data_IF_496628586778
#
_entry.id   IF_496628586778
#
_cell.length_a   1.000
_cell.length_b   1.000
_cell.length_c   1.000
_cell.angle_alpha   90.00
_cell.angle_beta   90.00
_cell.angle_gamma   90.00
#
_symmetry.space_group_name_H-M   'P 1'
#
loop_
_entity.id
_entity.type
_entity.pdbx_description
1 polymer ?
#
# COMPACT_ATOMS: atom_id res chain seq x y z
N UNK A 1 19.25 12.41 -17.51
CA UNK A 1 18.58 12.44 -16.74
C UNK A 1 18.53 11.70 -15.98
N UNK A 2 18.18 11.72 -14.57
CA UNK A 2 18.65 10.50 -13.47
C UNK A 2 16.92 10.32 -13.42
N UNK A 3 17.55 8.24 -13.36
CA UNK A 3 15.88 7.59 -13.83
C UNK A 3 15.34 7.86 -12.46
N UNK A 4 13.79 8.41 -12.91
CA UNK A 4 12.96 8.43 -11.14
C UNK A 4 12.55 6.92 -10.58
N UNK A 5 12.81 6.69 -9.45
CA UNK A 5 12.63 5.82 -8.33
C UNK A 5 11.28 5.75 -7.41
N UNK A 6 10.53 4.47 -7.57
CA UNK A 6 9.20 4.57 -7.43
C UNK A 6 9.50 4.00 -6.68
N UNK A 7 9.28 3.49 -5.19
CA UNK A 7 9.47 2.57 -4.08
C UNK A 7 7.86 1.96 -3.96
N UNK A 8 7.98 0.86 -3.44
CA UNK A 8 6.41 -0.01 -2.83
C UNK A 8 6.96 -0.30 -1.80
N UNK A 9 6.07 0.40 -0.72
CA UNK A 9 5.92 -0.36 0.78
C UNK A 9 4.82 -0.52 1.41
N UNK A 10 4.47 -1.66 1.79
CA UNK A 10 3.49 -2.32 2.19
C UNK A 10 3.77 -4.20 3.57
N UNK A 11 2.54 -4.73 3.33
CA UNK A 11 2.79 -5.91 3.53
C UNK A 11 2.72 -7.20 2.59
N UNK A 12 1.65 -7.96 2.81
CA UNK A 12 1.37 -9.07 1.55
C UNK A 12 0.53 -8.73 0.51
N UNK A 13 0.05 -7.51 0.50
CA UNK A 13 -0.90 -7.22 -0.55
C UNK A 13 -0.04 -6.45 -1.45
N UNK A 14 1.33 -5.81 -1.20
CA UNK A 14 2.40 -5.62 -2.29
C UNK A 14 3.44 -6.47 -2.05
N UNK A 15 3.90 -7.80 -1.16
CA UNK A 15 4.65 -8.33 -1.33
C UNK A 15 4.14 -8.87 -2.86
N UNK A 16 2.95 -9.78 -2.76
CA UNK A 16 2.13 -11.05 -3.42
C UNK A 16 3.27 -12.32 -3.68
N UNK A 17 4.70 -12.25 -3.07
CA UNK A 17 5.57 -13.65 -3.31
C UNK A 17 6.46 -13.20 -4.18
N UNK A 18 6.88 -11.76 -4.52
CA UNK A 18 8.20 -11.36 -4.65
C UNK A 18 9.05 -12.20 -4.09
N UNK A 19 9.97 -12.25 -4.97
CA UNK A 19 11.55 -12.47 -4.20
C UNK A 19 12.58 -11.43 -3.90
N UNK A 20 12.52 -11.53 -2.43
CA UNK A 20 13.09 -10.74 -1.39
C UNK A 20 14.26 -10.47 -2.05
N UNK A 21 15.09 -11.36 -2.37
CA UNK A 21 16.33 -11.14 -2.47
C UNK A 21 16.96 -9.82 -3.81
N UNK A 22 15.63 -9.70 -4.75
CA UNK A 22 15.96 -9.04 -5.29
C UNK A 22 14.54 -7.73 -5.47
N UNK A 23 14.98 -6.12 -5.08
CA UNK A 23 13.98 -5.19 -4.83
C UNK A 23 13.48 -5.02 -5.83
N UNK A 24 14.13 -5.24 -7.30
CA UNK A 24 13.20 -5.14 -8.48
C UNK A 24 11.85 -6.09 -9.00
N UNK A 25 12.04 -7.31 -8.20
CA UNK A 25 11.06 -8.64 -8.71
C UNK A 25 9.49 -7.41 -7.70
N UNK A 26 8.58 -7.92 -8.77
CA UNK A 26 7.16 -7.13 -8.33
C UNK A 26 6.69 -7.87 -8.04
N UNK A 27 6.44 -9.20 -7.95
CA UNK A 27 6.09 -10.63 -6.90
C UNK A 27 4.76 -10.68 -8.51
N UNK A 28 3.59 -10.93 -7.73
CA UNK A 28 2.07 -11.01 -8.52
C UNK A 28 1.08 -10.43 -8.07
N UNK A 29 1.07 -9.38 -7.53
CA UNK A 29 0.51 -8.20 -6.54
C UNK A 29 0.13 -7.26 -7.98
N UNK A 30 -0.28 -5.88 -7.41
CA UNK A 30 -0.76 -4.86 -8.48
C UNK A 30 0.74 -4.05 -8.41
N UNK A 31 2.01 -3.87 -7.67
CA UNK A 31 3.26 -3.63 -8.27
C UNK A 31 3.95 -3.77 -9.51
N UNK A 32 3.23 -5.39 -9.84
CA UNK A 32 3.80 -6.01 -11.07
C UNK A 32 2.67 -5.05 -12.06
N UNK A 33 1.40 -5.34 -11.89
CA UNK A 33 0.38 -4.61 -12.86
C UNK A 33 0.96 -2.90 -12.68
N UNK A 34 1.21 -2.40 -12.07
CA UNK A 34 1.49 -0.85 -11.96
C UNK A 34 2.94 -0.50 -12.91
N UNK A 35 4.05 -1.50 -12.76
CA UNK A 35 5.25 -1.52 -13.53
C UNK A 35 5.08 -1.91 -14.84
N UNK A 36 4.06 -2.47 -15.48
CA UNK A 36 3.95 -3.40 -16.37
C UNK A 36 3.30 -2.85 -17.32
N UNK A 37 2.09 -2.19 -17.03
CA UNK A 37 1.40 -1.15 -18.10
C UNK A 37 1.79 0.44 -18.06
N UNK A 38 2.55 0.77 -16.89
CA UNK A 38 3.30 2.01 -17.30
C UNK A 38 4.24 1.64 -18.48
N UNK A 39 5.19 0.54 -18.09
CA UNK A 39 6.63 0.42 -18.88
C UNK A 39 5.57 0.57 -20.57
N UNK A 40 4.67 -0.42 -20.62
CA UNK A 40 3.86 -0.33 -22.32
C UNK A 40 3.48 0.66 -22.64
N UNK A 41 2.76 1.76 -21.64
CA UNK A 41 2.42 2.75 -22.13
C UNK A 41 3.43 3.87 -22.48
N UNK A 42 4.52 3.92 -22.04
CA UNK A 42 5.72 4.80 -21.42
C UNK A 42 7.00 4.58 -22.05
N UNK A 43 7.18 3.54 -23.08
CA UNK A 43 8.49 2.77 -23.59
C UNK A 43 9.67 3.64 -23.01
N UNK A 44 9.81 4.32 -23.51
CA UNK A 44 10.67 5.71 -23.40
C UNK A 44 10.73 6.44 -22.16
N UNK A 45 10.72 6.31 -21.13
CA UNK A 45 10.09 6.68 -19.82
C UNK A 45 11.54 6.13 -19.09
N UNK A 46 12.08 6.97 -18.23
CA UNK A 46 13.55 6.51 -17.50
C UNK A 46 13.04 6.22 -16.38
N UNK A 47 12.60 5.08 -16.11
CA UNK A 47 11.82 4.67 -14.53
C UNK A 47 12.40 3.62 -13.98
N UNK A 48 12.61 3.82 -12.49
CA UNK A 48 12.71 1.83 -11.53
C UNK A 48 11.84 1.96 -10.97
N UNK A 49 10.83 0.50 -10.58
CA UNK A 49 10.33 0.43 -9.82
C UNK A 49 10.98 -0.70 -8.67
N UNK A 50 10.50 -0.50 -7.28
CA UNK A 50 11.41 -1.71 -6.50
C UNK A 50 9.95 -1.51 -4.90
N UNK A 51 10.10 -2.66 -5.32
CA UNK A 51 9.28 -4.01 -3.99
C UNK A 51 10.05 -4.07 -3.10
N UNK A 52 9.32 -3.53 -2.03
CA UNK A 52 10.00 -3.84 -0.44
C UNK A 52 8.67 -4.15 0.29
N UNK A 53 7.53 -4.36 -0.13
CA UNK A 53 6.68 -5.52 0.85
C UNK A 53 6.87 -6.56 1.23
N UNK A 54 6.34 -6.66 2.43
CA UNK A 54 6.89 -7.87 3.56
C UNK A 54 5.37 -8.66 4.06
N UNK A 55 5.31 -9.42 3.86
CA UNK A 55 3.96 -10.03 4.20
C UNK A 55 4.01 -10.27 5.10
N UNK A 56 2.46 -9.78 6.14
CA UNK A 56 2.52 -9.94 7.66
C UNK A 56 3.08 -8.60 8.36
N UNK A 57 3.64 -7.45 7.68
CA UNK A 57 4.22 -7.08 8.48
C UNK A 57 3.31 -5.32 8.36
N UNK A 58 3.19 -4.69 10.21
CA UNK A 58 2.05 -3.78 10.35
C UNK A 58 3.06 -2.38 9.97
N UNK A 59 2.43 -1.44 10.46
CA UNK A 59 3.09 -0.41 10.76
C UNK A 59 4.95 -0.08 11.28
N UNK A 60 4.48 -0.73 12.72
CA UNK A 60 5.59 -0.98 13.96
C UNK A 60 6.84 -1.16 13.15
N UNK A 61 6.57 -2.58 11.79
CA UNK A 61 7.46 -3.33 11.41
C UNK A 61 8.19 -2.78 10.40
N UNK A 62 7.78 -1.98 9.32
CA UNK A 62 8.10 -0.86 8.89
C UNK A 62 8.60 0.33 9.26
N UNK A 63 8.51 0.61 10.47
CA UNK A 63 9.31 1.36 11.35
C UNK A 63 11.11 1.17 11.62
N UNK A 64 11.04 -0.77 11.76
CA UNK A 64 12.09 -1.38 12.04
C UNK A 64 12.77 -0.94 11.01
N UNK A 65 12.39 -1.64 9.62
CA UNK A 65 13.62 -1.54 8.59
C UNK A 65 13.36 -0.04 7.61
N UNK A 66 12.66 0.97 8.28
CA UNK A 66 12.48 2.26 7.35
C UNK A 66 14.00 2.84 6.84
N UNK A 67 15.05 2.72 7.46
CA UNK A 67 16.35 3.09 7.21
C UNK A 67 17.01 2.50 6.13
N UNK A 68 17.10 1.35 6.02
CA UNK A 68 17.48 0.43 5.02
C UNK A 68 16.66 0.75 3.64
N UNK A 69 15.41 0.03 3.86
CA UNK A 69 14.33 -0.24 2.63
C UNK A 69 13.40 0.71 2.15
N UNK A 70 13.66 2.08 2.91
CA UNK A 70 13.20 3.19 1.85
C UNK A 70 14.15 4.53 2.40
N UNK A 71 15.02 5.00 3.33
CA UNK A 71 15.62 6.60 3.63
C UNK A 71 17.60 6.36 2.41
N UNK A 72 17.62 4.81 2.73
CA UNK A 72 18.50 4.55 2.16
C UNK A 72 18.66 4.65 0.67
N UNK A 73 17.61 4.10 -0.28
CA UNK A 73 16.83 4.15 -1.35
C UNK A 73 17.05 5.25 -2.07
N UNK A 74 16.61 6.19 -1.29
CA UNK A 74 16.44 7.60 -1.70
C UNK A 74 15.35 7.71 -3.02
N UNK A 75 13.94 7.43 -2.16
CA UNK A 75 13.03 7.14 -3.49
C UNK A 75 12.43 8.75 -4.15
N UNK A 76 12.41 8.69 -5.53
CA UNK A 76 11.60 10.41 -6.14
C UNK A 76 10.00 9.63 -5.93
N UNK A 77 9.48 9.11 -5.55
CA UNK A 77 8.04 8.47 -5.60
C UNK A 77 7.81 7.15 -4.53
N UNK A 78 7.09 7.44 -3.71
CA UNK A 78 6.67 6.75 -2.56
C UNK A 78 5.69 6.45 -2.17
N UNK A 79 5.16 4.95 -2.37
CA UNK A 79 3.73 4.40 -2.56
C UNK A 79 3.59 3.24 -1.36
N UNK A 80 2.99 3.76 -0.37
CA UNK A 80 2.34 3.26 0.94
C UNK A 80 1.30 2.35 1.35
N UNK A 81 0.99 1.02 1.24
CA UNK A 81 -0.41 0.71 1.60
C UNK A 81 -0.15 -0.35 2.90
N UNK A 82 -0.27 0.18 4.40
CA UNK A 82 -0.26 -0.78 5.12
C UNK A 82 -1.44 -0.21 5.94
N UNK A 83 -1.47 -1.11 7.21
CA UNK A 83 -2.48 -1.27 8.20
C UNK A 83 -3.54 -2.62 8.61
N UNK A 84 -3.58 -3.56 7.58
CA UNK A 84 -4.69 -4.18 7.28
C UNK A 84 -3.79 -5.88 8.66
N UNK A 85 -2.75 -5.61 8.85
CA UNK A 85 -2.02 -6.98 9.65
C UNK A 85 -2.25 -5.94 11.08
N UNK A 86 -2.02 -4.77 11.43
CA UNK A 86 -2.95 -3.90 12.63
C UNK A 86 -4.00 -4.23 13.09
N UNK A 87 -4.98 -4.35 12.14
CA UNK A 87 -6.22 -5.17 12.11
C UNK A 87 -5.82 -6.51 12.03
N UNK A 88 -5.78 -7.13 11.79
CA UNK A 88 -5.72 -8.93 12.20
C UNK A 88 -5.34 -9.49 12.70
N UNK A 89 -4.05 -8.93 13.56
CA UNK A 89 -3.17 -9.30 14.71
C UNK A 89 -3.90 -9.22 15.92
N UNK A 90 -5.27 -8.41 16.02
CA UNK A 90 -6.64 -8.92 16.79
C UNK A 90 -7.28 -10.08 16.86
N UNK A 91 -7.57 -10.07 15.82
CA UNK A 91 -8.13 -11.27 15.63
C UNK A 91 -7.72 -12.63 15.43
N UNK A 92 -6.40 -12.78 14.98
CA UNK A 92 -6.04 -14.30 14.90
C UNK A 92 -5.16 -14.51 15.52
N UNK A 93 -4.64 -13.56 16.84
CA UNK A 93 -3.26 -13.46 17.59
C UNK A 93 -3.74 -13.30 18.87
N UNK A 94 -4.73 -12.30 18.92
CA UNK A 94 -4.92 -11.67 20.13
C UNK A 94 -3.85 -10.24 20.81
N UNK A 95 -3.36 -9.81 19.70
CA UNK A 95 -2.02 -8.86 19.90
C UNK A 95 -2.72 -7.56 18.74
N UNK A 96 -3.95 -6.76 19.32
CA UNK A 96 -3.99 -5.60 19.01
C UNK A 96 -3.08 -4.31 18.92
N UNK A 97 -3.50 -4.03 18.00
CA UNK A 97 -2.35 -2.48 17.50
C UNK A 97 -3.27 -1.00 17.92
N UNK A 98 -2.92 0.21 18.87
CA UNK A 98 -3.56 0.96 19.33
C UNK A 98 -3.50 2.11 18.18
N UNK A 99 -4.94 2.57 17.04
CA UNK A 99 -4.94 3.64 16.73
C UNK A 99 -4.28 4.85 16.26
N UNK A 100 -4.24 5.27 17.62
CA UNK A 100 -3.53 6.26 17.67
C UNK A 100 -2.11 6.25 17.94
N UNK A 101 -1.60 5.39 18.25
CA UNK A 101 -0.16 4.54 17.86
C UNK A 101 0.42 4.32 16.74
N UNK A 102 -0.38 3.39 15.94
CA UNK A 102 -0.34 3.40 14.35
C UNK A 102 -0.42 4.98 13.79
N UNK A 103 -1.09 5.84 13.73
CA UNK A 103 -1.14 6.84 13.20
C UNK A 103 0.09 7.78 13.82
N UNK A 104 0.42 7.77 14.80
CA UNK A 104 2.03 8.39 15.43
C UNK A 104 3.17 7.60 14.73
N UNK A 105 3.49 6.54 14.17
CA UNK A 105 4.06 5.74 14.02
C UNK A 105 4.45 6.07 12.85
N UNK A 106 3.59 5.80 12.21
CA UNK A 106 2.88 6.22 10.30
C UNK A 106 3.53 7.61 9.88
N UNK A 107 2.66 8.59 10.82
CA UNK A 107 3.35 10.11 10.64
C UNK A 107 4.62 10.09 10.69
N UNK A 108 5.36 9.37 11.37
CA UNK A 108 7.10 9.13 11.78
C UNK A 108 7.97 9.03 10.84
N UNK A 109 7.14 7.49 10.07
CA UNK A 109 7.91 7.32 8.94
C UNK A 109 7.89 8.47 7.26
N UNK A 110 6.82 9.05 7.46
CA UNK A 110 6.60 10.05 6.23
C UNK A 110 7.72 11.40 6.36
N UNK A 111 7.63 11.66 7.89
CA UNK A 111 8.28 13.13 8.41
C UNK A 111 9.94 12.79 8.00
N UNK A 112 10.40 11.07 8.25
CA UNK A 112 11.44 10.88 7.91
C UNK A 112 11.98 10.81 6.38
N UNK A 113 10.94 10.16 5.70
CA UNK A 113 11.30 10.28 4.20
C UNK A 113 11.19 11.66 3.73
N UNK A 114 10.35 12.61 4.34
CA UNK A 114 10.12 13.64 3.51
C UNK A 114 11.39 15.15 4.18
N UNK A 115 11.99 14.52 5.41
CA UNK A 115 13.34 15.54 5.56
C UNK A 115 14.58 14.71 5.03
N UNK A 116 14.80 13.48 4.44
CA UNK A 116 15.45 13.03 3.41
C UNK A 116 15.69 13.50 2.21
N UNK A 117 14.34 13.72 1.54
CA UNK A 117 14.02 14.15 -0.02
C UNK A 117 12.67 15.43 0.10
N UNK A 118 12.93 16.58 0.73
CA UNK A 118 11.71 16.82 0.33
C UNK A 118 11.05 17.45 -0.70
N UNK A 119 11.11 16.82 -1.67
CA UNK A 119 11.41 16.65 -3.12
C UNK A 119 10.42 15.43 -3.37
N UNK A 120 9.92 14.28 -2.38
CA UNK A 120 9.71 13.39 -2.22
C UNK A 120 8.08 13.42 -2.57
N UNK A 121 7.47 12.65 -3.36
CA UNK A 121 6.31 12.56 -4.13
C UNK A 121 5.61 11.20 -3.23
N UNK A 122 4.76 11.11 -2.69
CA UNK A 122 4.16 10.70 -1.58
C UNK A 122 2.36 10.33 -2.15
N UNK A 123 2.68 8.77 -2.36
CA UNK A 123 1.02 7.94 -2.64
C UNK A 123 0.66 7.00 -1.48
N UNK A 124 -0.41 7.66 -0.66
CA UNK A 124 -0.96 6.74 0.32
C UNK A 124 -2.38 6.10 -0.33
N UNK A 125 -2.25 4.77 -0.07
CA UNK A 125 -3.38 3.50 0.18
C UNK A 125 -4.43 3.35 0.98
N UNK A 126 -5.18 3.82 1.32
CA UNK A 126 -6.08 2.73 2.43
C UNK A 126 -5.92 1.32 2.79
N UNK A 127 -5.79 0.87 3.76
CA UNK A 127 -6.37 -0.96 3.68
C UNK A 127 -7.36 -0.80 3.85
N UNK A 128 -8.00 -2.05 3.32
CA UNK A 128 -9.46 -2.62 2.78
C UNK A 128 -9.71 -3.51 3.86
N UNK A 129 -11.09 -3.97 3.33
CA UNK A 129 -11.47 -5.33 3.92
C UNK A 129 -12.73 -5.45 3.25
N UNK A 130 -12.90 -6.82 2.32
CA UNK A 130 -13.97 -7.13 1.91
C UNK A 130 -14.65 -8.31 2.28
N UNK A 131 -16.05 -8.17 2.55
CA UNK A 131 -17.21 -8.64 3.15
C UNK A 131 -17.41 -10.32 2.38
N UNK A 132 -16.35 -11.30 2.80
CA UNK A 132 -16.56 -12.21 2.14
C UNK A 132 -17.24 -13.29 3.13
N UNK A 133 -17.03 -12.85 4.79
CA UNK A 133 -18.22 -13.91 5.37
C UNK A 133 -17.95 -12.79 6.63
N UNK A 134 -19.01 -13.43 7.66
CA UNK A 134 -19.26 -12.68 9.07
C UNK A 134 -17.54 -12.15 9.95
N UNK A 135 -16.61 -12.82 9.80
CA UNK A 135 -15.41 -12.87 10.60
C UNK A 135 -15.08 -11.68 10.00
N UNK A 136 -15.28 -11.67 8.42
CA UNK A 136 -14.18 -10.41 7.82
C UNK A 136 -15.18 -8.84 7.85
N UNK A 137 -16.36 -9.39 7.78
CA UNK A 137 -17.42 -8.17 8.36
C UNK A 137 -17.11 -7.59 9.91
N UNK A 138 -16.55 -8.09 10.87
CA UNK A 138 -16.52 -7.92 12.34
C UNK A 138 -15.33 -7.23 12.53
N UNK A 139 -14.08 -7.31 11.24
CA UNK A 139 -13.00 -6.39 11.24
C UNK A 139 -13.44 -4.85 11.29
N UNK A 140 -14.33 -4.58 10.78
CA UNK A 140 -14.78 -3.17 10.11
C UNK A 140 -14.53 -2.13 11.59
N UNK A 141 -15.05 -3.02 12.78
CA UNK A 141 -15.01 -2.20 14.19
C UNK A 141 -13.41 -1.73 14.44
N UNK A 142 -12.13 -2.57 13.91
CA UNK A 142 -11.20 -2.17 13.92
C UNK A 142 -10.55 -1.48 12.77
N UNK A 143 -10.27 -1.63 11.49
CA UNK A 143 -10.59 -1.37 10.64
C UNK A 143 -10.79 0.08 10.36
N UNK A 144 -12.36 0.48 10.61
CA UNK A 144 -12.50 1.80 10.13
C UNK A 144 -12.17 3.28 10.65
N UNK A 145 -11.30 3.31 12.26
CA UNK A 145 -10.95 3.95 12.89
C UNK A 145 -9.42 4.25 12.43
N UNK A 146 -8.74 3.02 12.12
CA UNK A 146 -7.91 3.04 11.15
C UNK A 146 -7.54 3.04 9.76
N UNK A 147 -8.77 3.47 9.16
CA UNK A 147 -8.96 3.83 7.78
C UNK A 147 -8.70 5.66 8.12
N UNK A 148 -9.85 6.01 9.03
CA UNK A 148 -9.53 7.37 9.29
C UNK A 148 -8.75 8.29 9.63
N UNK A 149 -7.85 7.39 10.43
CA UNK A 149 -6.21 8.10 10.81
C UNK A 149 -5.27 7.99 9.53
N UNK A 150 -5.41 6.56 8.59
CA UNK A 150 -5.18 6.53 7.29
C UNK A 150 -5.19 7.98 6.15
N UNK A 151 -6.55 8.68 6.97
CA UNK A 151 -6.91 9.60 6.00
C UNK A 151 -6.47 10.91 6.41
N UNK A 152 -6.26 10.81 7.81
CA UNK A 152 -5.37 12.36 8.65
C UNK A 152 -4.25 12.21 8.06
N UNK A 153 -3.48 11.72 7.96
CA UNK A 153 -1.96 11.33 7.66
C UNK A 153 -1.73 11.63 6.09
N UNK A 154 -2.51 11.14 5.66
CA UNK A 154 -3.25 11.47 4.00
C UNK A 154 -3.04 12.93 3.65
N UNK A 155 -3.70 13.52 4.46
CA UNK A 155 -4.46 14.99 4.37
C UNK A 155 -2.93 15.71 4.63
N UNK A 156 -1.92 15.67 5.41
CA UNK A 156 -1.17 15.90 5.74
C UNK A 156 0.67 15.87 5.15
N UNK A 157 0.25 14.32 4.20
CA UNK A 157 1.75 13.99 3.56
C UNK A 157 1.59 13.58 2.33
N UNK A 158 0.10 13.58 1.84
CA UNK A 158 0.07 12.61 0.46
C UNK A 158 0.01 13.90 -0.18
N UNK A 159 0.84 13.36 -1.46
CA UNK A 159 0.68 14.15 -3.14
C UNK A 159 -0.22 13.68 -3.51
N UNK A 160 -0.41 12.22 -3.77
CA UNK A 160 -1.82 11.97 -4.36
C UNK A 160 -2.38 10.98 -2.88
N UNK A 161 -4.04 10.34 -2.32
CA UNK A 161 -4.22 9.55 -2.12
C UNK A 161 -5.04 8.63 -2.56
N UNK A 162 -5.45 7.41 -2.53
CA UNK A 162 -6.17 6.49 -3.01
C UNK A 162 -7.41 5.89 -1.70
N UNK A 163 -8.28 6.00 -1.82
CA UNK A 163 -9.64 5.80 -0.85
C UNK A 163 -9.74 4.12 -1.64
N UNK A 164 -9.14 3.54 -1.16
CA UNK A 164 -8.91 1.72 -1.99
C UNK A 164 -10.16 0.87 -0.72
N UNK A 165 -10.39 1.13 0.23
CA UNK A 165 -11.28 0.64 0.74
C UNK A 165 -12.77 0.77 0.32
N UNK A 166 -13.13 2.74 -0.36
CA UNK A 166 -14.17 2.09 -0.53
C UNK A 166 -14.26 2.12 -2.22
N UNK A 167 -13.19 2.03 -3.15
CA UNK A 167 -13.45 2.00 -3.69
C UNK A 167 -13.46 0.50 -4.36
N UNK A 168 -12.61 -0.62 -3.88
CA UNK A 168 -12.80 -2.12 -3.85
C UNK A 168 -14.27 -2.60 -3.58
N UNK A 169 -14.64 -1.76 -2.48
CA UNK A 169 -16.19 -2.49 -1.87
C UNK A 169 -17.27 -1.73 -2.91
N UNK A 170 -16.94 -0.60 -3.61
CA UNK A 170 -18.03 0.02 -4.43
C UNK A 170 -17.87 -1.05 -5.70
N UNK A 171 -16.46 -1.53 -6.52
CA UNK A 171 -16.37 -2.12 -7.17
C UNK A 171 -17.39 -3.85 -7.12
N UNK A 172 -17.09 -4.38 -5.57
CA UNK A 172 -18.09 -5.57 -5.07
C UNK A 172 -19.86 -5.21 -5.27
N UNK A 173 -20.41 -4.46 -5.45
CA UNK A 173 -21.35 -3.95 -5.57
C UNK A 173 -22.31 -4.81 -6.43
N UNK A 174 -21.60 -4.55 -7.46
CA UNK A 174 -22.16 -4.97 -8.67
C UNK A 174 -21.73 -6.35 -9.36
N UNK A 175 -20.89 -6.98 -8.47
CA UNK A 175 -20.21 -8.72 -9.04
C UNK A 175 -20.25 -9.25 -7.55
N UNK A 176 -19.50 -10.01 -6.92
CA UNK A 176 -19.04 -10.22 -5.88
C UNK A 176 -17.67 -9.75 -4.65
N UNK A 177 -17.57 -10.40 -3.82
CA UNK A 177 -16.20 -9.59 -3.00
C UNK A 177 -15.06 -10.47 -3.42
N UNK A 178 -15.85 -11.55 -3.28
CA UNK A 178 -14.45 -12.51 -3.75
C UNK A 178 -13.88 -12.29 -5.36
N UNK A 179 -14.25 -12.19 -6.37
CA UNK A 179 -13.42 -11.49 -7.10
C UNK A 179 -12.30 -10.69 -7.12
N UNK A 180 -12.35 -9.89 -6.53
CA UNK A 180 -11.80 -8.60 -6.20
C UNK A 180 -10.78 -8.97 -4.73
N UNK A 181 -11.14 -9.96 -4.11
CA UNK A 181 -10.44 -10.62 -2.58
C UNK A 181 -10.76 -12.27 -2.46
N UNK A 182 -10.78 -13.17 -2.76
CA UNK A 182 -11.06 -14.15 -2.07
C UNK A 182 -11.51 -14.54 -0.57
N UNK A 183 -10.31 -13.89 0.20
CA UNK A 183 -10.18 -14.04 1.62
C UNK A 183 -10.56 -12.71 2.18
N UNK A 184 -11.12 -11.31 1.50
CA UNK A 184 -11.02 -10.55 1.77
C UNK A 184 -10.10 -9.56 2.13
N UNK A 185 -9.17 -9.93 1.88
CA UNK A 185 -7.69 -8.82 1.94
C UNK A 185 -6.97 -9.31 0.97
N UNK A 186 -6.40 -10.34 0.69
CA UNK A 186 -5.35 -10.37 -0.73
C UNK A 186 -6.62 -10.56 -1.87
N UNK A 187 -5.53 -9.32 -2.69
CA UNK A 187 -6.43 -9.35 -4.08
C UNK A 187 -6.11 -10.70 -4.85
N UNK A 188 -7.52 -10.51 -5.96
CA UNK A 188 -7.26 -11.63 -7.04
C UNK A 188 -6.32 -11.14 -7.81
N UNK A 189 -5.93 -11.31 -8.78
CA UNK A 189 -5.19 -10.94 -10.48
C UNK A 189 -6.26 -9.48 -10.69
N UNK A 190 -7.69 -10.07 -10.64
CA UNK A 190 -8.34 -9.14 -10.98
C UNK A 190 -8.59 -7.56 -10.01
N UNK A 191 -8.35 -7.94 -8.66
CA UNK A 191 -8.01 -6.98 -7.43
C UNK A 191 -7.12 -6.10 -7.73
N UNK A 192 -6.02 -7.22 -7.89
CA UNK A 192 -4.61 -6.40 -8.00
C UNK A 192 -4.19 -5.20 -9.44
N UNK A 193 -4.78 -5.71 -10.62
CA UNK A 193 -5.14 -5.14 -11.90
C UNK A 193 -6.27 -3.79 -11.16
N UNK A 194 -7.06 -3.97 -10.91
CA UNK A 194 -8.58 -2.75 -10.23
C UNK A 194 -7.50 -2.10 -9.31
N UNK A 195 -6.26 -1.97 -8.63
CA UNK A 195 -5.61 -1.40 -7.77
C UNK A 195 -4.54 -0.53 -8.80
N UNK A 196 -3.96 -1.37 -9.31
CA UNK A 196 -3.16 -1.01 -10.54
C UNK A 196 -3.50 0.65 -11.18
N UNK A 197 -4.66 0.03 -11.80
CA UNK A 197 -5.24 1.22 -12.41
C UNK A 197 -5.44 2.60 -11.75
N UNK A 198 -5.81 1.80 -10.48
CA UNK A 198 -6.28 3.45 -9.56
C UNK A 198 -4.78 3.94 -9.46
N UNK A 199 -4.14 3.70 -8.79
CA UNK A 199 -2.59 3.86 -8.45
C UNK A 199 -1.96 4.56 -9.84
N UNK A 200 -2.15 4.09 -11.40
CA UNK A 200 -1.83 4.68 -12.16
C UNK A 200 -2.51 6.15 -12.45
N UNK A 201 -3.67 6.19 -12.40
CA UNK A 201 -4.41 7.64 -12.38
C UNK A 201 -4.13 8.75 -11.30
N UNK A 202 -3.98 8.04 -10.12
CA UNK A 202 -3.09 8.83 -8.52
C UNK A 202 -1.90 8.89 -9.32
N UNK A 203 -0.80 8.54 -10.07
CA UNK A 203 0.23 8.83 -10.33
C UNK A 203 0.58 9.91 -11.48
N UNK A 204 -0.24 9.41 -12.44
CA UNK A 204 -0.50 10.62 -13.75
C UNK A 204 -0.65 12.26 -13.16
N UNK A 205 -1.67 12.05 -11.89
CA UNK A 205 -1.66 13.47 -11.39
C UNK A 205 -0.57 14.02 -10.83
N UNK A 206 0.45 13.41 -10.48
CA UNK A 206 1.63 14.17 -9.61
C UNK A 206 3.02 13.82 -10.31
N UNK A 207 2.83 13.30 -11.91
CA UNK A 207 4.11 13.03 -12.33
C UNK A 207 4.40 14.32 -13.45
#
# INVERSE_FOLDING_TARGET
>A
MRKLRVLFQGDSITDMGRDRGDIRNMGSGYPLFVASNFRAARPNFDIDFFDLGISGDRVRDLRARWQSDCLDLRPDVLSVLIGINDTWRRYDSGDPSDTEEFERVYRSLLEDARSENPSLKIIIMEPFVLHVSEERASWREDLDPRIQAVRRVAKDYADAFIPLDGLLNAAAVDTCPEQWAPDGVHPSFDGAALIARYWLEAFDKIL
#
